data_IF_885616109809
#
_entry.id   IF_885616109809
#
_cell.length_a   1.000
_cell.length_b   1.000
_cell.length_c   1.000
_cell.angle_alpha   90.00
_cell.angle_beta   90.00
_cell.angle_gamma   90.00
#
_symmetry.space_group_name_H-M   'P 1'
#
loop_
_entity.id
_entity.type
_entity.pdbx_description
1 polymer ?
#
# COMPACT_ATOMS: atom_id res chain seq x y z
N UNK A 1 17.58 3.53 3.70
CA UNK A 1 18.24 3.90 4.84
C UNK A 1 17.47 4.50 5.86
N UNK A 2 16.76 5.80 4.51
CA UNK A 2 16.60 7.14 5.73
C UNK A 2 14.90 6.84 5.42
N UNK A 3 14.10 5.94 4.55
CA UNK A 3 13.00 5.33 5.07
C UNK A 3 12.49 5.47 6.86
N UNK A 4 13.41 4.90 7.34
CA UNK A 4 13.65 4.65 9.56
C UNK A 4 13.46 6.09 9.82
N UNK A 5 13.76 7.52 9.22
CA UNK A 5 13.78 8.17 9.97
C UNK A 5 12.15 9.03 9.86
N UNK A 6 11.99 9.02 8.47
CA UNK A 6 10.58 9.26 8.64
C UNK A 6 9.59 9.29 9.10
N UNK A 7 9.49 7.64 10.04
CA UNK A 7 8.72 7.63 11.49
C UNK A 7 9.17 9.09 12.23
N UNK A 8 9.91 9.36 12.62
CA UNK A 8 10.62 9.93 13.73
C UNK A 8 10.36 11.91 13.55
N UNK A 9 10.25 11.84 12.23
CA UNK A 9 9.73 13.63 11.40
C UNK A 9 8.72 13.51 11.05
N UNK A 10 7.55 12.30 11.19
CA UNK A 10 5.99 12.54 11.63
C UNK A 10 5.60 12.97 12.63
N UNK A 11 6.03 13.08 13.71
CA UNK A 11 5.37 14.35 14.95
C UNK A 11 5.38 15.42 14.66
N UNK A 12 6.54 16.11 13.94
CA UNK A 12 6.63 17.66 13.72
C UNK A 12 5.86 18.05 12.58
N UNK A 13 5.20 17.39 11.15
CA UNK A 13 4.16 17.65 10.24
C UNK A 13 2.63 17.78 10.79
N UNK A 14 2.16 16.95 11.60
CA UNK A 14 0.89 17.58 12.11
C UNK A 14 0.44 18.33 12.57
N UNK A 15 0.90 19.75 13.02
CA UNK A 15 0.30 21.20 13.37
C UNK A 15 0.40 21.62 11.84
N UNK A 16 0.76 21.46 10.62
CA UNK A 16 1.40 21.86 9.50
C UNK A 16 0.25 21.44 8.71
N UNK A 17 -0.10 20.18 8.89
CA UNK A 17 -1.20 19.16 7.93
C UNK A 17 -2.75 19.90 8.70
N UNK A 18 -2.47 19.99 9.70
CA UNK A 18 -3.84 20.61 10.53
C UNK A 18 -4.15 22.15 10.00
N UNK A 19 -3.20 23.27 9.73
CA UNK A 19 -3.27 24.34 9.61
C UNK A 19 -3.51 24.62 7.96
N UNK A 20 -2.99 23.19 7.05
CA UNK A 20 -3.21 22.88 5.71
C UNK A 20 -4.95 22.67 5.40
N UNK A 21 -5.06 21.42 6.62
CA UNK A 21 -6.82 21.54 6.27
C UNK A 21 -7.28 22.78 6.56
N UNK A 22 -7.36 23.55 7.55
CA UNK A 22 -8.47 24.61 7.53
C UNK A 22 -7.96 25.76 6.53
N UNK A 23 -6.96 25.61 5.34
CA UNK A 23 -7.12 26.41 4.27
C UNK A 23 -7.88 25.93 3.25
N UNK A 24 -8.88 24.61 3.64
CA UNK A 24 -10.01 23.50 2.31
C UNK A 24 -9.20 23.12 1.74
N UNK A 25 -7.51 23.19 1.50
CA UNK A 25 -6.70 22.31 0.02
C UNK A 25 -7.15 20.97 0.71
N UNK A 26 -7.25 20.36 -0.68
CA UNK A 26 -7.25 18.72 -1.05
C UNK A 26 -5.39 18.25 -1.30
N UNK A 27 -5.75 17.22 -0.59
CA UNK A 27 -3.82 16.27 -0.90
C UNK A 27 -3.92 16.66 -2.25
N UNK A 28 -4.42 16.06 -3.48
CA UNK A 28 -4.44 16.38 -4.98
C UNK A 28 -4.11 17.44 -5.03
N UNK A 29 -4.36 18.80 -4.77
CA UNK A 29 -3.77 19.90 -5.52
C UNK A 29 -2.57 20.14 -5.15
N UNK A 30 -1.98 19.83 -3.66
CA UNK A 30 -0.75 19.63 -3.39
C UNK A 30 0.29 18.62 -4.51
N UNK A 31 0.08 17.72 -4.62
CA UNK A 31 0.55 17.22 -5.53
C UNK A 31 0.58 17.49 -6.53
N UNK A 32 -0.38 18.21 -7.32
CA UNK A 32 -0.17 19.21 -8.81
C UNK A 32 0.71 20.23 -8.23
N UNK A 33 0.57 20.36 -7.39
CA UNK A 33 1.60 21.80 -7.35
C UNK A 33 2.73 21.40 -7.17
N UNK A 34 3.19 20.14 -6.31
CA UNK A 34 4.53 19.92 -6.53
C UNK A 34 5.28 19.12 -8.13
N UNK A 35 4.26 18.57 -8.70
CA UNK A 35 4.49 18.44 -10.33
C UNK A 35 4.79 20.05 -10.68
N UNK A 36 4.41 21.31 -10.87
CA UNK A 36 4.16 21.91 -11.30
C UNK A 36 5.92 22.77 -10.85
N UNK A 37 6.21 22.76 -9.44
CA UNK A 37 7.62 22.93 -9.16
C UNK A 37 8.57 22.13 -9.76
N UNK A 38 8.30 20.90 -9.72
CA UNK A 38 9.30 19.99 -10.73
C UNK A 38 9.48 20.19 -12.31
N UNK A 39 8.28 21.08 -12.99
CA UNK A 39 8.13 21.48 -14.39
C UNK A 39 9.32 23.01 -14.29
N UNK A 40 9.17 23.90 -13.15
CA UNK A 40 9.78 24.76 -12.97
C UNK A 40 11.41 24.31 -12.84
N UNK A 41 11.87 23.35 -12.03
CA UNK A 41 12.88 23.03 -11.84
C UNK A 41 13.96 22.12 -12.50
N UNK A 42 13.13 21.58 -13.69
CA UNK A 42 13.33 20.79 -15.20
C UNK A 42 13.72 21.92 -15.68
N UNK A 43 12.73 23.35 -16.14
CA UNK A 43 13.18 24.47 -16.63
C UNK A 43 14.28 25.28 -16.46
N UNK A 44 14.85 25.48 -14.98
CA UNK A 44 15.54 26.11 -14.89
C UNK A 44 17.04 24.72 -15.03
N UNK A 45 17.46 24.03 -15.05
CA UNK A 45 17.87 22.66 -15.46
C UNK A 45 18.43 23.03 -17.09
N UNK A 46 17.55 23.25 -18.04
CA UNK A 46 17.98 23.50 -19.07
C UNK A 46 18.09 25.13 -19.59
N UNK A 47 18.12 25.54 -18.53
CA UNK A 47 18.43 27.23 -18.54
C UNK A 47 19.67 27.25 -18.40
N UNK A 48 19.99 26.27 -17.73
CA UNK A 48 21.68 26.34 -17.09
C UNK A 48 21.83 26.86 -15.47
N UNK A 49 20.59 26.75 -15.04
CA UNK A 49 20.31 27.57 -13.79
C UNK A 49 20.40 27.15 -12.58
N UNK A 50 21.24 25.92 -12.45
CA UNK A 50 21.59 24.87 -11.63
C UNK A 50 21.51 24.52 -10.21
N UNK A 51 21.63 25.83 -9.39
CA UNK A 51 21.42 26.09 -8.42
C UNK A 51 19.85 26.72 -8.35
N UNK A 52 19.49 27.78 -8.86
CA UNK A 52 17.86 28.14 -9.08
C UNK A 52 17.12 26.86 -9.03
N UNK A 53 17.45 25.49 -9.57
CA UNK A 53 16.83 24.08 -9.99
C UNK A 53 16.67 23.46 -8.55
N UNK A 54 17.91 23.20 -7.98
CA UNK A 54 18.25 22.71 -6.68
C UNK A 54 17.28 22.83 -5.73
N UNK A 55 17.32 24.62 -5.56
CA UNK A 55 16.05 25.17 -4.49
C UNK A 55 14.52 24.65 -4.77
N UNK A 56 14.02 24.47 -6.36
CA UNK A 56 13.16 24.08 -6.54
C UNK A 56 13.03 22.96 -6.20
N UNK A 57 12.99 21.84 -6.55
CA UNK A 57 13.62 20.75 -6.06
C UNK A 57 13.39 20.48 -4.91
N UNK A 58 13.69 21.14 -3.76
CA UNK A 58 13.66 21.36 -2.55
C UNK A 58 12.43 21.52 -2.13
N UNK A 59 12.10 22.93 -2.51
CA UNK A 59 10.20 22.84 -2.94
C UNK A 59 9.25 22.16 -2.66
N UNK A 60 9.87 21.44 -4.46
CA UNK A 60 8.94 20.23 -4.95
C UNK A 60 8.99 19.31 -3.76
N UNK A 61 9.91 18.49 -3.25
CA UNK A 61 10.37 17.93 -1.73
C UNK A 61 9.48 18.08 -0.78
N UNK A 62 9.39 19.35 -0.48
CA UNK A 62 8.47 19.42 0.74
C UNK A 62 6.78 19.73 0.36
N UNK A 63 6.48 19.82 -0.84
CA UNK A 63 5.44 19.69 -1.38
C UNK A 63 4.43 18.29 -1.15
N UNK A 64 5.79 17.17 -1.19
CA UNK A 64 5.41 15.56 -1.66
C UNK A 64 5.20 15.15 -0.13
N UNK A 65 6.33 16.04 0.96
CA UNK A 65 6.25 15.60 2.22
C UNK A 65 4.70 16.20 3.35
N UNK A 66 4.54 17.29 2.98
CA UNK A 66 3.27 17.70 3.26
C UNK A 66 1.94 16.97 2.64
N UNK A 67 1.89 16.74 1.32
CA UNK A 67 0.57 15.84 0.79
C UNK A 67 0.20 15.23 1.34
N UNK A 68 1.39 14.21 1.70
CA UNK A 68 0.98 12.91 2.74
C UNK A 68 0.77 12.98 4.27
N UNK A 69 1.10 14.16 4.64
CA UNK A 69 1.15 14.76 5.75
C UNK A 69 -0.82 15.26 6.19
N UNK A 70 -0.97 16.18 4.95
CA UNK A 70 -2.32 16.71 4.79
C UNK A 70 -3.58 15.39 4.53
N UNK A 71 -3.20 14.46 3.85
CA UNK A 71 -4.54 13.55 3.53
C UNK A 71 -4.47 12.73 5.22
N UNK A 72 -2.80 12.36 5.49
CA UNK A 72 -3.58 11.63 7.02
C UNK A 72 -4.45 12.48 7.43
N UNK A 73 -4.09 13.85 7.91
CA UNK A 73 -4.21 14.70 9.51
C UNK A 73 -5.80 15.03 9.09
N UNK A 74 -6.19 15.01 7.39
CA UNK A 74 -7.67 15.30 7.28
C UNK A 74 -8.64 14.18 7.04
N UNK A 75 -8.02 12.95 7.18
CA UNK A 75 -8.85 11.72 7.02
C UNK A 75 -9.26 11.43 5.47
N UNK A 76 -8.64 12.13 4.45
CA UNK A 76 -8.82 11.87 3.16
C UNK A 76 -7.84 11.16 2.06
N UNK A 77 -7.13 9.74 3.01
CA UNK A 77 -6.60 8.84 2.19
C UNK A 77 -7.38 7.75 1.89
N UNK A 78 -7.07 7.95 0.25
CA UNK A 78 -7.62 6.91 -0.70
C UNK A 78 -7.06 6.57 -1.41
N UNK A 79 -6.92 4.84 -2.43
CA UNK A 79 -6.05 4.32 -3.06
C UNK A 79 -5.85 4.95 -4.01
N UNK A 80 -7.28 5.74 -4.19
CA UNK A 80 -6.63 6.50 -5.91
C UNK A 80 -5.69 7.76 -5.70
N UNK A 81 -5.79 8.72 -4.47
CA UNK A 81 -4.70 9.23 -3.94
C UNK A 81 -3.38 8.74 -3.78
N UNK A 82 -3.34 7.02 -3.23
CA UNK A 82 -1.74 6.73 -3.51
C UNK A 82 -1.42 6.34 -4.33
N UNK A 83 -2.51 6.14 -5.65
CA UNK A 83 -1.90 5.82 -7.13
C UNK A 83 -1.93 7.08 -7.42
N UNK A 84 -2.33 8.05 -7.75
CA UNK A 84 -2.35 9.35 -7.88
C UNK A 84 -0.57 9.87 -7.32
N UNK A 85 -0.37 9.70 -6.30
CA UNK A 85 0.65 10.75 -5.27
C UNK A 85 2.37 9.39 -6.39
N UNK A 86 1.79 7.99 -6.50
CA UNK A 86 2.78 7.19 -6.88
C UNK A 86 3.42 7.34 -8.33
N UNK A 87 2.53 7.74 -9.34
CA UNK A 87 2.08 8.51 -10.72
C UNK A 87 2.93 9.84 -10.85
N UNK A 88 2.48 10.79 -10.02
CA UNK A 88 3.31 11.94 -10.36
C UNK A 88 4.39 12.22 -9.97
N UNK A 89 4.83 11.42 -8.68
CA UNK A 89 5.94 11.43 -8.31
C UNK A 89 6.85 10.96 -9.61
N UNK A 90 6.59 9.66 -10.28
CA UNK A 90 7.46 9.24 -11.34
C UNK A 90 7.43 10.28 -12.40
N UNK A 91 6.43 10.95 -12.95
CA UNK A 91 6.51 11.93 -13.88
C UNK A 91 7.57 13.16 -13.16
N UNK A 92 7.43 13.10 -11.92
CA UNK A 92 8.37 14.55 -11.49
C UNK A 92 9.92 14.18 -11.77
N UNK A 93 10.18 13.18 -11.65
CA UNK A 93 11.84 12.46 -11.37
C UNK A 93 11.63 12.41 -12.82
N UNK A 94 10.99 11.98 -13.58
CA UNK A 94 11.36 11.91 -15.29
C UNK A 94 11.49 13.50 -15.75
N UNK A 95 10.86 14.35 -15.26
CA UNK A 95 11.24 15.54 -16.27
C UNK A 95 12.11 15.95 -16.09
N UNK A 96 12.34 16.23 -14.54
CA UNK A 96 13.57 16.42 -13.99
C UNK A 96 14.89 16.09 -14.49
N UNK A 97 15.17 14.68 -14.57
CA UNK A 97 15.93 14.02 -14.99
C UNK A 97 15.81 14.25 -16.80
N UNK A 98 15.22 14.85 -17.35
CA UNK A 98 14.97 15.01 -18.77
C UNK A 98 15.65 16.24 -18.85
N UNK A 99 14.95 17.47 -17.65
CA UNK A 99 15.80 18.56 -17.72
C UNK A 99 17.26 19.18 -17.69
N UNK A 100 17.89 17.60 -16.88
CA UNK A 100 19.25 17.51 -16.85
C UNK A 100 19.96 17.28 -18.26
N UNK A 101 19.13 16.13 -18.82
CA UNK A 101 19.55 15.35 -20.40
C UNK A 101 19.98 16.48 -21.09
N UNK A 102 18.77 17.74 -21.28
CA UNK A 102 18.69 18.37 -22.07
C UNK A 102 20.19 19.41 -22.27
N UNK A 103 20.08 19.86 -20.68
CA UNK A 103 21.50 20.67 -20.25
C UNK A 103 22.63 20.34 -20.80
N UNK A 104 22.45 19.04 -20.28
CA UNK A 104 24.37 18.12 -21.08
C UNK A 104 24.34 18.47 -22.11
N UNK A 105 23.10 18.13 -23.02
CA UNK A 105 23.06 17.65 -24.33
C UNK A 105 23.19 18.98 -25.12
N UNK A 106 23.37 20.80 -24.34
CA UNK A 106 23.48 21.07 -24.86
C UNK A 106 24.73 21.94 -24.58
N UNK A 107 25.46 21.40 -23.96
CA UNK A 107 26.84 21.36 -23.47
C UNK A 107 28.06 20.65 -24.34
N UNK A 108 29.33 21.13 -24.20
CA UNK A 108 30.51 20.30 -25.02
C UNK A 108 30.52 18.70 -23.84
N UNK A 109 29.61 18.44 -23.18
CA UNK A 109 30.30 17.39 -22.86
C UNK A 109 28.95 16.22 -22.32
N UNK A 110 29.08 15.70 -23.57
CA UNK A 110 28.15 14.49 -24.10
C UNK A 110 28.18 13.11 -22.81
N UNK A 111 29.41 13.23 -22.13
CA UNK A 111 29.17 12.20 -20.74
C UNK A 111 28.02 12.76 -19.84
N UNK A 112 27.84 13.95 -19.81
CA UNK A 112 26.71 14.11 -18.29
C UNK A 112 25.25 13.87 -19.12
N UNK A 113 24.58 14.11 -20.18
CA UNK A 113 23.71 13.38 -20.82
C UNK A 113 23.10 11.78 -20.73
N UNK A 114 24.37 11.07 -21.21
CA UNK A 114 24.50 9.33 -20.88
C UNK A 114 24.38 9.27 -19.51
N UNK A 115 24.86 10.03 -18.62
CA UNK A 115 24.80 9.35 -17.16
C UNK A 115 23.26 9.75 -16.64
N UNK A 116 22.28 10.86 -17.09
CA UNK A 116 21.40 11.46 -16.90
C UNK A 116 20.30 11.02 -17.29
N UNK A 117 20.69 10.10 -18.59
CA UNK A 117 20.11 9.43 -19.76
C UNK A 117 19.78 7.62 -18.71
N UNK A 118 21.40 7.33 -18.07
CA UNK A 118 21.29 6.06 -17.25
C UNK A 118 20.81 6.15 -16.24
N UNK A 119 20.94 7.40 -15.85
CA UNK A 119 20.14 7.38 -13.98
C UNK A 119 18.47 7.70 -14.55
N UNK A 120 17.61 7.94 -15.43
CA UNK A 120 16.82 8.21 -15.52
C UNK A 120 16.34 6.71 -15.50
N UNK A 121 16.92 5.93 -16.35
CA UNK A 121 16.59 4.21 -16.92
C UNK A 121 16.11 3.90 -15.21
N UNK A 122 17.81 4.06 -14.57
CA UNK A 122 17.66 3.46 -13.54
C UNK A 122 16.45 3.58 -12.34
N UNK A 123 16.17 5.17 -12.24
CA UNK A 123 15.12 5.91 -11.32
C UNK A 123 13.57 5.00 -11.77
N UNK A 124 13.43 4.98 -13.26
CA UNK A 124 12.18 3.67 -13.61
C UNK A 124 12.16 2.89 -13.10
N UNK A 125 13.43 2.06 -13.54
CA UNK A 125 13.57 0.71 -13.14
C UNK A 125 13.28 0.46 -11.46
N UNK A 126 13.78 1.62 -10.56
CA UNK A 126 13.69 0.84 -9.00
C UNK A 126 12.49 0.93 -8.72
N UNK A 127 11.50 1.86 -8.74
CA UNK A 127 10.13 1.80 -8.34
C UNK A 127 9.46 0.97 -10.10
N UNK A 128 10.11 0.41 -10.52
CA UNK A 128 9.27 -0.41 -11.75
C UNK A 128 8.82 -1.55 -11.22
N UNK A 129 10.62 -1.93 -10.56
CA UNK A 129 10.70 -3.70 -10.16
C UNK A 129 10.03 -3.66 -9.03
N UNK A 130 9.95 -2.41 -7.93
CA UNK A 130 9.13 -2.92 -6.97
C UNK A 130 7.60 -2.82 -6.95
N UNK A 131 6.96 -1.99 -7.75
CA UNK A 131 5.44 -2.11 -8.17
C UNK A 131 5.39 -3.37 -8.75
N UNK A 132 6.31 -3.72 -9.97
CA UNK A 132 6.15 -5.27 -10.43
C UNK A 132 6.18 -6.39 -9.37
N UNK A 133 7.15 -6.29 -8.71
CA UNK A 133 7.20 -7.52 -7.12
C UNK A 133 5.91 -7.49 -6.72
N UNK A 134 5.14 -6.25 -6.06
CA UNK A 134 4.28 -6.65 -5.33
C UNK A 134 3.00 -6.38 -6.43
N UNK A 135 2.29 -6.61 -7.68
CA UNK A 135 1.88 -6.66 -8.25
C UNK A 135 1.44 -8.40 -8.43
N UNK A 136 2.64 -9.21 -7.92
CA UNK A 136 2.74 -10.38 -7.78
C UNK A 136 3.08 -11.37 -6.87
N UNK A 137 2.43 -10.33 -5.80
CA UNK A 137 2.52 -10.69 -4.41
C UNK A 137 3.53 -10.93 -3.65
N UNK A 138 4.56 -10.35 -3.99
CA UNK A 138 6.19 -10.11 -3.41
C UNK A 138 6.17 -8.50 -2.91
N UNK A 139 6.01 -8.66 -1.46
CA UNK A 139 6.62 -7.27 -0.82
C UNK A 139 8.36 -7.09 -0.80
N UNK A 140 8.17 -5.87 -1.83
CA UNK A 140 10.12 -5.54 -2.95
C UNK A 140 10.40 -4.06 -1.55
N UNK A 141 10.56 -4.36 -0.37
CA UNK A 141 11.25 -3.35 0.36
C UNK A 141 12.82 -3.46 0.18
N UNK A 142 13.31 -4.34 -0.53
CA UNK A 142 14.89 -3.86 -0.42
C UNK A 142 15.29 -2.86 -1.74
N UNK A 143 16.91 -2.13 -1.43
CA UNK A 143 17.04 -1.36 -2.42
C UNK A 143 18.50 -0.15 -1.55
N UNK A 144 19.56 -0.02 -2.22
CA UNK A 144 20.59 1.41 -1.58
C UNK A 144 19.80 2.40 -1.81
N UNK A 145 19.06 2.47 -3.25
CA UNK A 145 19.00 4.00 -3.25
C UNK A 145 17.35 4.18 -3.82
N UNK A 146 16.48 4.13 -2.89
CA UNK A 146 14.89 4.97 -3.35
C UNK A 146 14.75 6.05 -3.12
N UNK A 147 13.68 6.92 -3.24
CA UNK A 147 13.48 8.13 -4.16
C UNK A 147 14.19 9.10 -3.07
N UNK A 148 14.04 8.87 -1.80
CA UNK A 148 14.52 10.19 -1.02
C UNK A 148 15.84 10.16 -1.56
N UNK A 149 16.41 9.57 -1.49
CA UNK A 149 17.90 9.65 -1.35
C UNK A 149 18.34 9.95 -2.87
N UNK A 150 17.51 9.47 -3.57
CA UNK A 150 17.73 10.03 -5.41
C UNK A 150 17.59 11.63 -5.37
N UNK A 151 16.57 12.15 -4.75
CA UNK A 151 16.30 13.57 -4.35
C UNK A 151 17.01 14.51 -4.44
N UNK A 152 17.51 13.55 -2.79
CA UNK A 152 18.96 14.87 -2.13
C UNK A 152 20.02 14.69 -2.63
N UNK A 153 20.76 13.56 -3.54
CA UNK A 153 21.72 13.23 -4.50
C UNK A 153 21.40 14.67 -5.53
N UNK A 154 20.38 14.54 -6.02
CA UNK A 154 20.04 15.79 -7.38
C UNK A 154 20.45 16.87 -6.21
N UNK A 155 19.76 17.26 -5.66
CA UNK A 155 19.84 18.77 -4.34
C UNK A 155 21.15 18.75 -4.17
N UNK A 156 21.67 18.44 -3.68
CA UNK A 156 23.25 18.09 -3.49
C UNK A 156 23.94 18.64 -4.47
N UNK A 157 23.75 18.09 -5.94
CA UNK A 157 25.12 18.19 -7.07
C UNK A 157 24.64 18.96 -7.63
N UNK A 158 23.61 19.77 -7.43
CA UNK A 158 22.74 20.90 -7.89
C UNK A 158 23.05 21.74 -7.32
N UNK A 159 23.14 22.23 -5.76
CA UNK A 159 23.56 23.23 -5.16
C UNK A 159 25.09 23.33 -5.10
N UNK A 160 25.76 22.69 -4.94
CA UNK A 160 27.40 22.33 -4.70
C UNK A 160 27.94 22.53 -5.69
N UNK A 161 27.26 22.59 -7.17
CA UNK A 161 27.93 22.41 -8.61
C UNK A 161 28.49 20.83 -9.00
N UNK A 162 28.62 20.16 -8.20
CA UNK A 162 28.91 19.01 -8.22
C UNK A 162 27.71 18.02 -9.49
N UNK A 163 26.81 18.38 -9.95
CA UNK A 163 26.18 17.98 -10.86
C UNK A 163 26.09 16.20 -11.36
N UNK A 164 27.61 16.32 -12.10
CA UNK A 164 28.00 15.36 -12.82
C UNK A 164 28.34 14.01 -11.85
N UNK A 165 29.45 14.23 -10.59
CA UNK A 165 29.75 13.20 -9.85
C UNK A 165 28.12 12.84 -9.02
N UNK A 166 27.16 13.95 -9.14
CA UNK A 166 25.60 13.02 -8.58
C UNK A 166 25.18 12.04 -9.39
N UNK A 167 25.10 12.16 -10.72
CA UNK A 167 24.16 11.68 -11.93
C UNK A 167 25.13 10.10 -11.88
N UNK A 168 26.83 9.94 -11.70
CA UNK A 168 27.38 9.00 -11.32
C UNK A 168 26.95 8.20 -10.40
N UNK A 169 27.01 8.73 -9.43
CA UNK A 169 26.49 8.30 -7.76
C UNK A 169 24.84 7.31 -8.48
N UNK A 170 23.99 8.16 -8.85
CA UNK A 170 22.64 7.74 -9.35
C UNK A 170 22.18 6.74 -10.80
N UNK A 171 23.73 7.27 -11.46
CA UNK A 171 23.34 6.17 -12.63
C UNK A 171 23.85 4.61 -12.11
N UNK A 172 24.56 4.46 -11.47
CA UNK A 172 25.48 3.43 -10.95
C UNK A 172 24.19 2.99 -9.76
N UNK A 173 23.61 3.48 -8.87
CA UNK A 173 23.23 2.89 -7.96
C UNK A 173 21.50 3.00 -7.80
N UNK A 174 20.98 3.13 -8.57
CA UNK A 174 19.58 3.38 -9.15
C UNK A 174 19.95 2.16 -9.90
N UNK A 175 20.83 1.68 -11.00
CA UNK A 175 21.03 0.55 -11.55
C UNK A 175 20.59 -1.05 -10.71
N UNK A 176 22.07 -0.80 -10.15
CA UNK A 176 22.21 -1.84 -8.78
C UNK A 176 20.88 -1.90 -8.33
N UNK A 177 20.05 -1.12 -7.66
CA UNK A 177 19.23 -1.32 -7.28
C UNK A 177 18.32 -1.97 -7.79
N UNK A 178 17.67 -1.68 -9.08
CA UNK A 178 17.03 -2.44 -9.54
C UNK A 178 16.93 -3.80 -10.02
N UNK A 179 18.43 -4.01 -10.22
CA UNK A 179 19.02 -5.44 -10.35
C UNK A 179 19.22 -6.13 -9.03
N UNK A 180 19.00 -5.69 -7.73
CA UNK A 180 19.23 -6.54 -5.74
C UNK A 180 17.63 -6.48 -6.44
N UNK A 181 16.43 -5.44 -6.56
CA UNK A 181 15.29 -5.91 -6.61
C UNK A 181 14.51 -7.11 -7.36
N UNK A 182 15.46 -7.36 -8.59
CA UNK A 182 15.18 -8.27 -9.42
C UNK A 182 15.53 -9.83 -9.14
N UNK A 183 16.96 -9.65 -8.36
CA UNK A 183 17.24 -10.85 -7.88
C UNK A 183 16.96 -11.49 -6.47
N UNK A 184 16.43 -10.59 -5.47
CA UNK A 184 15.30 -10.60 -4.46
C UNK A 184 14.13 -11.33 -4.91
N UNK A 185 13.30 -10.77 -5.80
CA UNK A 185 12.17 -11.42 -6.20
C UNK A 185 12.41 -12.78 -7.00
N UNK A 186 13.25 -12.99 -7.44
CA UNK A 186 13.89 -14.13 -8.25
C UNK A 186 14.04 -15.52 -6.80
N UNK A 187 14.82 -14.37 -5.71
CA UNK A 187 14.87 -15.79 -4.83
C UNK A 187 13.93 -16.11 -3.59
N UNK A 188 12.60 -14.69 -3.45
CA UNK A 188 11.37 -14.64 -3.26
C UNK A 188 10.11 -15.77 -3.62
N UNK A 189 10.43 -15.41 -4.95
CA UNK A 189 9.70 -16.99 -5.66
C UNK A 189 9.93 -18.12 -5.57
N UNK A 190 11.36 -18.24 -5.82
CA UNK A 190 12.01 -20.06 -5.38
C UNK A 190 11.72 -20.14 -4.11
N UNK A 191 11.70 -19.81 -3.07
CA UNK A 191 11.50 -19.94 -1.76
C UNK A 191 10.14 -20.32 -1.52
N UNK A 192 9.25 -19.42 -2.19
CA UNK A 192 7.56 -19.88 -1.76
C UNK A 192 7.60 -20.93 -2.70
N UNK A 193 7.69 -20.98 -3.56
CA UNK A 193 7.86 -22.69 -4.38
C UNK A 193 8.29 -24.20 -3.52
N UNK A 194 9.57 -23.56 -3.33
CA UNK A 194 9.92 -24.76 -2.63
C UNK A 194 9.12 -24.93 -1.53
N UNK A 195 8.44 -24.16 -0.63
CA UNK A 195 7.67 -24.22 0.60
C UNK A 195 6.31 -25.23 -0.22
N UNK A 196 5.80 -24.65 -0.36
CA UNK A 196 4.62 -25.03 -1.49
C UNK A 196 5.06 -26.59 -1.87
N UNK A 197 6.15 -27.14 -2.52
CA UNK A 197 6.69 -28.52 -2.34
C UNK A 197 6.76 -29.11 -1.22
N UNK A 198 7.46 -28.74 -0.29
CA UNK A 198 7.35 -29.30 0.56
C UNK A 198 6.50 -29.77 1.25
N UNK A 199 5.44 -28.59 1.27
CA UNK A 199 3.94 -28.86 2.36
C UNK A 199 3.41 -29.58 1.65
N UNK A 200 3.29 -29.45 -0.03
CA UNK A 200 2.43 -30.92 -0.70
C UNK A 200 3.45 -32.26 -0.40
N UNK A 201 4.72 -32.26 -0.36
CA UNK A 201 5.39 -33.38 -0.31
C UNK A 201 4.94 -34.18 1.38
N UNK A 202 4.64 -33.30 2.29
CA UNK A 202 4.26 -33.59 3.70
C UNK A 202 3.08 -34.29 3.64
N UNK A 203 1.66 -33.94 2.89
CA UNK A 203 0.42 -33.96 2.69
C UNK A 203 0.64 -35.94 2.74
N UNK A 204 1.63 -35.98 1.72
CA UNK A 204 0.88 -37.81 1.88
C UNK A 204 1.79 -38.16 3.05
N UNK A 205 2.97 -38.13 3.62
CA UNK A 205 3.47 -38.56 4.56
C UNK A 205 3.10 -38.49 6.21
N UNK A 206 1.52 -37.85 6.43
CA UNK A 206 1.21 -37.74 7.17
C UNK A 206 -0.21 -38.44 7.13
N UNK A 207 -0.12 -39.08 6.00
CA UNK A 207 -1.17 -40.50 5.59
C UNK A 207 -1.46 -41.39 6.56
N UNK A 208 -1.70 -40.93 7.95
CA UNK A 208 -2.24 -42.30 9.00
C UNK A 208 -3.96 -42.99 8.54
N UNK A 209 -3.58 -44.04 7.68
CA UNK A 209 -4.82 -44.87 7.61
C UNK A 209 -6.37 -44.54 7.45
N UNK A 210 -6.63 -45.37 6.33
CA UNK A 210 -8.09 -45.09 5.68
C UNK A 210 -9.00 -45.72 6.27
N UNK A 211 -10.28 -45.12 6.31
CA UNK A 211 -11.69 -45.67 6.92
C UNK A 211 -11.85 -47.05 7.03
N UNK A 212 -11.50 -47.76 8.13
CA UNK A 212 -12.25 -48.91 8.42
C UNK A 212 -13.21 -48.70 9.77
N UNK A 213 -14.54 -48.88 9.25
CA UNK A 213 -15.57 -48.85 10.36
C UNK A 213 -15.81 -50.50 11.19
N UNK A 214 -16.31 -50.21 12.05
CA UNK A 214 -17.04 -50.67 12.87
C UNK A 214 -17.39 -50.06 14.31
N UNK A 215 -18.34 -50.32 14.84
CA UNK A 215 -18.98 -50.38 16.22
C UNK A 215 -18.72 -49.48 17.52
N UNK A 216 -19.44 -48.96 18.27
CA UNK A 216 -19.22 -48.92 20.03
C UNK A 216 -19.08 -49.61 20.80
N UNK A 217 -18.21 -48.91 21.72
CA UNK A 217 -18.45 -49.43 23.53
C UNK A 217 -17.36 -48.54 23.97
N UNK A 218 -18.10 -48.14 24.76
CA UNK A 218 -17.81 -47.48 26.44
C UNK A 218 -16.61 -47.42 26.59
N UNK A 219 -16.19 -45.66 26.99
CA UNK A 219 -15.69 -45.38 28.34
C UNK A 219 -13.93 -45.49 28.40
N UNK A 220 -13.48 -44.28 29.19
CA UNK A 220 -12.63 -44.18 30.23
C UNK A 220 -12.28 -42.68 30.05
N UNK A 221 -11.65 -41.82 30.92
CA UNK A 221 -10.90 -40.43 31.31
C UNK A 221 -9.98 -40.00 31.03
N UNK A 222 -9.70 -38.76 30.38
CA UNK A 222 -9.32 -37.58 30.41
C UNK A 222 -9.57 -36.39 30.68
N UNK A 223 -9.02 -35.40 31.50
CA UNK A 223 -10.01 -33.91 31.61
C UNK A 223 -10.40 -33.07 30.44
N UNK A 224 -11.34 -32.68 30.41
CA UNK A 224 -11.74 -31.58 29.36
C UNK A 224 -10.68 -30.62 29.24
N UNK A 225 -9.91 -30.29 27.89
CA UNK A 225 -9.92 -29.50 27.00
C UNK A 225 -10.51 -28.01 27.44
N UNK A 226 -10.20 -26.71 27.52
CA UNK A 226 -10.80 -25.93 27.77
C UNK A 226 -11.62 -25.53 26.54
N UNK A 227 -13.00 -25.73 26.32
CA UNK A 227 -14.09 -25.48 24.94
C UNK A 227 -13.20 -23.83 24.74
N UNK A 228 -12.62 -23.51 23.94
CA UNK A 228 -12.99 -22.31 22.90
C UNK A 228 -13.59 -22.99 21.82
N UNK A 229 -14.86 -22.65 21.99
CA UNK A 229 -16.17 -22.82 20.99
C UNK A 229 -15.91 -22.33 19.87
N UNK A 230 -14.81 -22.40 19.32
CA UNK A 230 -14.63 -22.37 17.62
C UNK A 230 -14.43 -23.69 16.92
N UNK A 231 -15.48 -23.31 16.36
CA UNK A 231 -15.19 -24.54 14.99
C UNK A 231 -14.23 -24.40 14.08
N UNK A 232 -13.12 -25.06 14.28
CA UNK A 232 -11.69 -24.96 12.94
C UNK A 232 -11.94 -24.82 11.45
N UNK A 233 -12.20 -23.37 10.75
CA UNK A 233 -12.43 -23.21 9.50
C UNK A 233 -11.38 -23.99 9.21
N UNK A 234 -12.36 -25.19 8.24
CA UNK A 234 -11.28 -25.98 7.28
C UNK A 234 -11.21 -25.45 5.70
N UNK A 235 -10.16 -26.28 5.27
CA UNK A 235 -9.55 -25.94 4.05
C UNK A 235 -10.35 -25.74 2.84
N UNK A 236 -11.68 -26.34 2.95
CA UNK A 236 -12.67 -26.11 2.26
C UNK A 236 -13.61 -24.93 1.95
N UNK A 237 -13.84 -24.72 3.28
CA UNK A 237 -14.34 -23.54 3.72
C UNK A 237 -13.58 -22.63 3.09
N UNK A 238 -12.28 -22.16 3.81
CA UNK A 238 -11.71 -21.33 3.05
C UNK A 238 -11.89 -21.09 1.69
N UNK A 239 -11.36 -22.17 0.92
CA UNK A 239 -11.92 -21.75 -0.68
C UNK A 239 -13.21 -21.23 -1.09
N UNK A 240 -14.17 -22.01 -0.30
CA UNK A 240 -15.54 -21.12 -0.60
C UNK A 240 -15.45 -19.84 0.04
N UNK A 241 -14.83 -19.19 0.85
CA UNK A 241 -14.80 -17.89 1.24
C UNK A 241 -14.16 -17.01 0.32
N UNK A 242 -12.84 -17.69 -0.24
CA UNK A 242 -12.69 -16.97 -1.00
C UNK A 242 -13.02 -17.19 -2.72
N UNK A 243 -13.63 -18.02 -2.83
CA UNK A 243 -14.29 -18.15 -4.13
C UNK A 243 -15.29 -16.81 -4.19
N UNK A 244 -16.13 -16.54 -3.04
CA UNK A 244 -16.98 -15.57 -2.80
C UNK A 244 -16.58 -14.53 -2.68
N UNK A 245 -14.87 -14.32 -2.27
CA UNK A 245 -14.69 -12.90 -2.64
C UNK A 245 -14.49 -12.18 -3.95
N UNK A 246 -14.03 -13.30 -4.67
CA UNK A 246 -13.44 -12.68 -6.37
C UNK A 246 -15.31 -13.11 -7.12
N UNK A 247 -15.91 -13.64 -6.37
CA UNK A 247 -17.15 -13.13 -7.04
C UNK A 247 -17.71 -11.53 -6.82
N UNK A 248 -17.66 -11.36 -4.96
CA UNK A 248 -17.97 -9.89 -4.90
C UNK A 248 -17.49 -8.51 -5.66
N UNK A 249 -16.11 -8.85 -6.27
CA UNK A 249 -15.07 -8.33 -6.79
C UNK A 249 -15.78 -8.17 -8.32
N UNK A 250 -16.40 -9.11 -8.78
CA UNK A 250 -17.26 -8.88 -10.18
C UNK A 250 -18.39 -8.47 -10.26
N UNK A 251 -19.03 -8.16 -8.91
CA UNK A 251 -20.03 -7.17 -8.72
C UNK A 251 -21.03 -8.48 -8.13
N UNK A 252 -21.08 -9.33 -7.82
CA UNK A 252 -22.28 -10.79 -7.44
C UNK A 252 -22.20 -10.43 -6.32
N UNK A 253 -22.90 -10.03 -5.46
CA UNK A 253 -22.89 -10.35 -3.66
C UNK A 253 -23.55 -11.07 -3.05
N UNK A 254 -24.38 -12.02 -4.14
CA UNK A 254 -25.11 -13.36 -3.60
C UNK A 254 -24.39 -14.46 -2.84
N UNK A 255 -23.13 -14.80 -3.32
CA UNK A 255 -21.75 -15.79 -2.59
C UNK A 255 -21.38 -15.02 -1.24
N UNK A 256 -21.35 -13.62 -1.20
CA UNK A 256 -20.82 -13.67 -0.42
C UNK A 256 -22.02 -13.27 0.64
N UNK A 257 -23.37 -12.77 0.51
CA UNK A 257 -24.24 -12.52 1.81
C UNK A 257 -24.19 -13.94 2.19
N UNK A 258 -24.44 -15.72 1.16
CA UNK A 258 -25.14 -16.46 1.69
C UNK A 258 -23.88 -16.89 2.89
N UNK A 259 -22.57 -17.19 2.21
CA UNK A 259 -21.38 -17.37 2.58
C UNK A 259 -20.99 -17.12 4.47
N UNK A 260 -20.94 -15.72 3.86
CA UNK A 260 -20.92 -14.84 5.49
C UNK A 260 -21.66 -14.45 6.56
N UNK A 261 -23.06 -14.89 6.21
CA UNK A 261 -23.91 -14.82 7.00
C UNK A 261 -24.28 -15.93 7.90
N UNK A 262 -23.42 -16.90 7.77
CA UNK A 262 -22.99 -18.57 7.97
C UNK A 262 -22.75 -18.15 9.58
N UNK A 263 -23.00 -19.42 10.67
CA UNK A 263 -22.50 -19.68 11.91
C UNK A 263 -20.79 -19.67 11.84
N UNK A 264 -20.33 -20.11 10.80
CA UNK A 264 -19.03 -20.68 10.68
C UNK A 264 -18.43 -19.29 10.61
N UNK A 265 -18.86 -18.70 9.39
CA UNK A 265 -18.15 -16.91 9.64
C UNK A 265 -18.19 -16.28 10.87
N UNK A 266 -19.32 -16.08 11.53
CA UNK A 266 -19.46 -15.41 12.70
C UNK A 266 -18.92 -15.89 14.21
N UNK A 267 -18.12 -17.60 14.14
CA UNK A 267 -17.48 -17.82 14.92
C UNK A 267 -15.61 -17.62 14.58
N UNK A 268 -15.48 -17.05 13.53
CA UNK A 268 -13.96 -17.36 12.70
C UNK A 268 -13.20 -15.95 13.11
N UNK A 269 -11.70 -16.41 13.86
CA UNK A 269 -10.80 -15.80 14.16
C UNK A 269 -10.95 -14.26 13.48
N UNK A 270 -11.60 -14.37 11.93
CA UNK A 270 -11.29 -13.65 11.29
C UNK A 270 -12.94 -12.65 11.11
N UNK A 271 -14.42 -13.15 11.61
CA UNK A 271 -15.02 -12.53 11.57
C UNK A 271 -15.64 -11.08 11.60
N UNK A 272 -14.65 -10.24 11.71
CA UNK A 272 -14.63 -8.91 12.01
C UNK A 272 -14.49 -8.74 11.01
N UNK A 273 -13.75 -8.54 9.80
CA UNK A 273 -13.32 -8.46 8.67
C UNK A 273 -13.98 -9.08 7.65
N UNK A 274 -14.99 -10.20 7.78
CA UNK A 274 -15.80 -10.76 7.15
C UNK A 274 -17.55 -10.22 7.32
N UNK A 275 -17.48 -9.76 8.31
CA UNK A 275 -18.40 -8.77 8.65
C UNK A 275 -18.60 -7.15 7.41
N UNK A 276 -17.16 -7.16 7.72
CA UNK A 276 -17.52 -5.69 6.69
C UNK A 276 -17.75 -5.38 5.67
N UNK A 277 -17.30 -7.25 5.38
CA UNK A 277 -17.56 -7.10 3.74
C UNK A 277 -18.55 -7.66 3.10
N UNK A 278 -19.55 -8.52 4.57
CA UNK A 278 -21.28 -8.53 4.68
C UNK A 278 -22.19 -7.29 4.36
N UNK A 279 -21.41 -6.25 5.32
CA UNK A 279 -22.05 -4.78 5.19
C UNK A 279 -22.24 -4.39 3.71
N UNK A 280 -20.98 -4.34 3.39
CA UNK A 280 -20.65 -3.40 1.79
C UNK A 280 -21.51 -4.36 1.23
N UNK A 281 -21.66 -5.71 1.25
CA UNK A 281 -22.53 -6.68 -0.11
C UNK A 281 -24.22 -6.55 0.16
N UNK A 282 -24.61 -6.09 1.46
CA UNK A 282 -26.08 -6.07 2.16
C UNK A 282 -26.35 -4.46 1.47
N UNK A 283 -25.13 -3.33 1.43
CA UNK A 283 -25.71 -1.64 1.40
C UNK A 283 -25.44 -1.89 -0.17
N UNK A 284 -24.56 -2.72 -1.15
CA UNK A 284 -24.72 -2.79 -2.41
C UNK A 284 -26.19 -3.15 -3.20
N UNK A 285 -27.14 -4.65 -2.21
CA UNK A 285 -28.16 -4.87 -2.51
C UNK A 285 -29.40 -3.48 -2.03
N UNK A 286 -29.20 -2.75 -1.35
CA UNK A 286 -30.13 -1.77 -0.56
C UNK A 286 -30.34 -2.08 0.54
N UNK A 287 -30.09 -3.40 1.26
CA UNK A 287 -30.77 -3.66 2.99
C UNK A 287 -29.51 -3.13 4.00
N UNK A 288 -30.08 -1.21 3.57
CA UNK A 288 -29.05 -0.75 4.89
C UNK A 288 -29.39 -0.82 6.21
N UNK A 289 -30.18 -1.24 6.69
CA UNK A 289 -30.79 -2.12 7.95
C UNK A 289 -29.83 -3.30 8.51
N UNK A 290 -30.21 -4.08 8.02
CA UNK A 290 -28.83 -5.17 7.88
C UNK A 290 -27.51 -4.93 7.93
N UNK A 291 -27.19 -4.30 6.73
CA UNK A 291 -25.41 -3.50 6.86
C UNK A 291 -25.23 -2.97 8.08
N UNK A 292 -26.19 -2.05 8.76
CA UNK A 292 -25.82 -1.60 10.06
C UNK A 292 -25.84 -2.54 10.81
N UNK A 293 -26.77 -3.47 11.31
CA UNK A 293 -26.81 -3.88 12.46
C UNK A 293 -25.48 -5.47 12.35
N UNK A 294 -25.11 -5.37 11.15
CA UNK A 294 -24.15 -6.61 11.18
C UNK A 294 -22.41 -5.45 11.61
N UNK A 295 -22.60 -4.40 11.07
CA UNK A 295 -21.54 -3.04 11.41
C UNK A 295 -21.08 -3.01 12.94
N UNK A 296 -22.36 -2.48 13.53
CA UNK A 296 -22.78 -2.52 14.98
C UNK A 296 -22.14 -3.43 15.87
N UNK A 297 -22.58 -4.81 15.48
CA UNK A 297 -22.30 -5.86 16.45
C UNK A 297 -21.23 -6.69 15.95
N UNK A 298 -20.33 -5.99 15.48
CA UNK A 298 -18.90 -5.71 15.55
C UNK A 298 -17.78 -5.06 16.32
N UNK A 299 -18.49 -3.83 16.67
CA UNK A 299 -18.18 -2.52 17.92
C UNK A 299 -18.68 -3.23 19.43
N UNK A 300 -19.63 -3.88 19.05
CA UNK A 300 -20.05 -4.73 20.66
C UNK A 300 -19.78 -5.53 20.88
N UNK A 301 -19.24 -6.59 20.25
CA UNK A 301 -18.50 -7.66 20.34
C UNK A 301 -17.24 -7.40 21.14
N UNK A 302 -16.15 -6.59 20.62
CA UNK A 302 -15.06 -5.77 20.66
C UNK A 302 -14.84 -4.14 20.82
N UNK A 303 -15.26 -3.65 21.98
CA UNK A 303 -15.13 -2.51 22.29
C UNK A 303 -13.63 -1.82 22.28
N UNK A 304 -12.80 -2.83 22.72
CA UNK A 304 -11.32 -2.64 22.75
C UNK A 304 -10.68 -3.20 21.31
N UNK A 305 -11.07 -3.20 20.30
CA UNK A 305 -10.57 -3.41 19.27
C UNK A 305 -10.28 -2.15 18.28
N UNK A 306 -9.13 -2.30 17.55
CA UNK A 306 -9.09 -1.14 16.69
C UNK A 306 -9.79 -1.31 15.66
N UNK A 307 -10.84 -1.46 15.28
CA UNK A 307 -11.58 -2.00 14.25
C UNK A 307 -13.04 -0.96 14.28
N UNK A 308 -13.33 -1.35 15.90
CA UNK A 308 -14.45 -1.32 16.67
C UNK A 308 -14.78 0.69 15.88
N UNK A 309 -14.69 1.96 16.09
CA UNK A 309 -14.61 2.73 16.09
C UNK A 309 -14.75 3.15 14.08
N UNK A 310 -14.48 2.15 13.63
CA UNK A 310 -14.21 2.08 12.11
C UNK A 310 -15.50 1.91 12.09
N UNK A 311 -15.93 0.30 12.80
CA UNK A 311 -17.27 -0.01 12.12
C UNK A 311 -18.72 1.01 13.11
N UNK A 312 -17.84 1.71 13.82
CA UNK A 312 -19.34 2.94 14.87
C UNK A 312 -19.49 3.65 13.39
N UNK A 313 -18.09 4.64 12.82
CA UNK A 313 -18.24 4.94 11.97
C UNK A 313 -19.26 4.88 10.75
N UNK A 314 -18.97 3.48 10.11
CA UNK A 314 -19.49 2.98 9.25
C UNK A 314 -20.91 2.93 9.37
N UNK A 315 -21.17 2.61 10.37
CA UNK A 315 -22.77 2.29 10.90
C UNK A 315 -23.63 3.62 11.08
N UNK A 316 -23.28 4.73 11.41
CA UNK A 316 -23.45 6.20 11.36
C UNK A 316 -24.04 6.63 10.03
N UNK A 317 -23.12 6.16 9.15
CA UNK A 317 -22.82 6.56 7.44
C UNK A 317 -23.82 5.48 7.17
N UNK A 318 -24.41 4.20 6.98
CA UNK A 318 -25.77 3.98 6.68
C UNK A 318 -26.65 4.25 7.03
N UNK A 319 -26.86 4.60 8.61
CA UNK A 319 -28.27 5.48 9.17
C UNK A 319 -28.72 6.66 8.16
N UNK A 320 -27.36 7.32 7.87
CA UNK A 320 -27.58 8.83 7.19
C UNK A 320 -27.77 8.52 5.56
N UNK A 321 -27.48 7.79 5.04
CA UNK A 321 -27.92 6.74 4.06
C UNK A 321 -29.30 6.70 4.13
N UNK A 322 -29.88 5.23 5.24
CA UNK A 322 -30.89 5.43 5.37
C UNK A 322 -32.29 6.43 5.84
N UNK A 323 -31.43 7.75 6.22
CA UNK A 323 -32.26 8.93 6.23
C UNK A 323 -32.63 9.01 7.83
N UNK A 324 -32.01 7.85 8.78
CA UNK A 324 -32.19 7.71 10.01
C UNK A 324 -31.11 8.82 11.09
N UNK A 325 -31.25 10.51 11.21
CA UNK A 325 -30.81 11.13 11.48
C UNK A 325 -30.69 11.02 12.81
N UNK A 326 -31.31 10.69 13.89
CA UNK A 326 -31.10 10.35 15.27
C UNK A 326 -30.19 9.10 15.57
N UNK A 327 -29.91 7.99 14.51
CA UNK A 327 -28.96 7.16 14.56
C UNK A 327 -28.10 7.33 14.01
N UNK A 328 -27.68 8.17 13.66
CA UNK A 328 -26.52 8.79 12.50
C UNK A 328 -25.55 10.14 13.42
N UNK A 329 -26.30 10.11 14.28
CA UNK A 329 -25.85 11.37 15.34
C UNK A 329 -25.11 10.84 16.57
#
# INVERSE_FOLDING_TARGET
MLSRYRETLRGWTAPIGYALFRLHLRPNHLTLAGLGVSLLAASAFVTGRTRSAGFLLILAGLFDFFDGSLARASGQVTPFGAFLDSVIDRYSDLVVLLGIVVLFARTPNARGAILAMAALVGSVMVSYTKARAESIGIECNVGMMERPERLICLIAGALLDLLEPALWVLAILANITALQRIAFTRRAMRDTALLSLVVLALIPALGLAGPRSPRATHRSSAPPPIQSGARAVTPDLERVWADAIVEFQRGNNDPVIREFASEAARTSPISDYLGFVLADALAREGDLAAARTVVTAIADRHADSLLAPEALLEAATLAGRAGDDDGAQ
#
